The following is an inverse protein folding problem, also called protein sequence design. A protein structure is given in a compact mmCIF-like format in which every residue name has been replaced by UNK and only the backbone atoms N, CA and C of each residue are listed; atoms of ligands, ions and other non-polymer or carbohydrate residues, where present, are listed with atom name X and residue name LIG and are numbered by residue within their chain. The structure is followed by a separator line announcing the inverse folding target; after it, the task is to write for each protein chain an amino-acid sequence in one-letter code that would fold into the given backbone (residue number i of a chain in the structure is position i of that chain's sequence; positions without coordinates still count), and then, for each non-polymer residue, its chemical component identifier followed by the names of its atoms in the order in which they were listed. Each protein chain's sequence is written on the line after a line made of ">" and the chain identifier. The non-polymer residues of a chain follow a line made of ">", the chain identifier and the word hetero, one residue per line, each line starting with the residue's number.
data_IF_132700921146
#
_entry.id   IF_132700921146
#
_cell.length_a   1.000
_cell.length_b   1.000
_cell.length_c   1.000
_cell.angle_alpha   90.00
_cell.angle_beta   90.00
_cell.angle_gamma   90.00
#
_symmetry.space_group_name_H-M   'P 1'
#
loop_
_entity.id
_entity.type
_entity.pdbx_description
1 polymer ?
#
# COMPACT_ATOMS: atom_id res chain seq x y z
N UNK A 1 8.35 4.85 1.36
CA UNK A 1 7.73 3.03 2.02
C UNK A 1 8.59 2.03 2.17
N UNK A 2 10.01 1.72 3.27
CA UNK A 2 10.77 1.06 2.36
C UNK A 2 10.07 -0.24 2.28
N UNK A 3 10.69 -0.74 1.06
CA UNK A 3 10.73 -2.01 0.35
C UNK A 3 11.37 -3.22 0.87
N UNK A 4 12.34 -2.38 1.50
CA UNK A 4 12.79 -3.65 2.11
C UNK A 4 12.03 -4.32 3.45
N UNK A 5 10.92 -3.67 3.66
CA UNK A 5 10.33 -4.18 5.18
C UNK A 5 8.88 -4.88 4.66
N UNK A 6 8.61 -4.95 3.30
CA UNK A 6 7.38 -5.86 2.53
C UNK A 6 8.17 -7.12 1.83
N UNK A 7 9.84 -6.97 1.52
CA UNK A 7 10.50 -7.86 0.88
C UNK A 7 10.64 -8.81 1.78
N UNK A 8 11.21 -7.92 3.52
CA UNK A 8 11.49 -8.86 4.43
C UNK A 8 10.35 -9.75 4.95
N UNK A 9 9.21 -9.15 5.34
CA UNK A 9 8.01 -9.86 5.82
C UNK A 9 7.44 -10.82 5.37
N UNK A 10 7.70 -10.75 3.58
CA UNK A 10 7.22 -11.62 2.37
C UNK A 10 8.24 -13.02 2.87
N UNK A 11 9.50 -12.36 2.65
CA UNK A 11 10.81 -13.68 2.66
C UNK A 11 10.61 -14.18 4.32
N UNK A 12 10.66 -13.64 5.32
CA UNK A 12 10.26 -14.81 7.08
C UNK A 12 8.98 -15.26 6.74
N UNK A 13 8.46 -15.11 5.71
CA UNK A 13 7.14 -15.95 6.00
C UNK A 13 7.39 -17.47 4.91
N UNK A 14 8.39 -16.64 3.51
CA UNK A 14 8.26 -17.96 2.99
C UNK A 14 9.79 -19.07 3.62
N UNK A 15 10.28 -18.09 4.47
CA UNK A 15 11.42 -19.19 5.43
C UNK A 15 10.18 -19.70 6.09
N UNK A 16 10.08 -19.27 7.03
CA UNK A 16 9.17 -19.84 7.83
C UNK A 16 8.09 -21.29 7.95
N UNK A 17 7.65 -21.18 6.33
CA UNK A 17 6.99 -22.43 5.91
C UNK A 17 8.29 -23.38 4.86
N UNK A 18 8.22 -23.70 5.17
CA UNK A 18 9.39 -25.31 4.57
C UNK A 18 9.02 -25.83 3.96
N UNK A 19 8.08 -25.25 2.91
CA UNK A 19 7.00 -25.95 2.26
C UNK A 19 6.17 -25.36 1.63
N UNK A 20 6.81 -24.27 0.94
CA UNK A 20 5.90 -23.83 0.36
C UNK A 20 6.93 -23.89 -1.50
N UNK A 21 5.42 -23.97 -2.29
CA UNK A 21 5.42 -24.21 -3.90
C UNK A 21 6.85 -23.27 -4.11
N UNK A 22 7.69 -23.24 -4.83
CA UNK A 22 8.83 -22.63 -4.96
C UNK A 22 8.62 -21.78 -6.62
N UNK A 23 7.89 -22.20 -7.01
CA UNK A 23 7.55 -21.41 -7.87
C UNK A 23 6.13 -20.27 -7.62
N UNK A 24 5.17 -20.70 -6.94
CA UNK A 24 4.19 -19.85 -6.98
C UNK A 24 4.69 -18.91 -6.07
N UNK A 25 5.57 -18.86 -4.82
CA UNK A 25 6.39 -18.25 -4.19
C UNK A 25 7.15 -16.89 -5.22
N UNK A 26 7.84 -17.42 -6.39
CA UNK A 26 8.41 -16.44 -7.09
C UNK A 26 7.24 -15.82 -7.62
N UNK A 27 6.56 -16.26 -8.51
CA UNK A 27 5.09 -15.54 -9.19
C UNK A 27 4.87 -14.49 -8.16
N UNK A 28 4.68 -14.46 -6.81
CA UNK A 28 3.54 -13.99 -6.02
C UNK A 28 4.80 -12.82 -5.96
N UNK A 29 6.05 -12.85 -5.09
CA UNK A 29 7.25 -11.68 -5.48
C UNK A 29 7.58 -11.10 -6.46
N UNK A 30 6.95 -11.50 -7.68
CA UNK A 30 7.30 -10.56 -9.26
C UNK A 30 5.74 -9.37 -8.99
N UNK A 31 4.77 -10.27 -8.29
CA UNK A 31 3.56 -8.99 -8.27
C UNK A 31 3.65 -8.12 -7.31
N UNK A 32 4.68 -8.44 -6.24
CA UNK A 32 4.62 -7.60 -5.37
C UNK A 32 5.74 -6.68 -5.83
N UNK A 33 6.51 -7.22 -6.49
CA UNK A 33 7.47 -6.14 -7.08
C UNK A 33 7.20 -4.98 -7.55
N UNK A 34 5.96 -5.41 -8.60
CA UNK A 34 4.90 -5.20 -9.46
C UNK A 34 3.95 -3.74 -8.51
N UNK A 35 3.56 -4.20 -7.88
CA UNK A 35 2.78 -3.53 -7.07
C UNK A 35 4.09 -2.24 -6.23
N UNK A 36 5.19 -2.83 -6.00
CA UNK A 36 5.84 -1.53 -5.03
C UNK A 36 6.50 -0.95 -6.06
N UNK A 37 6.55 -0.75 -7.50
CA UNK A 37 6.80 -0.42 -8.31
C UNK A 37 5.88 1.37 -8.42
N UNK A 38 4.62 0.24 -9.07
CA UNK A 38 3.65 1.24 -9.29
C UNK A 38 3.60 2.05 -7.87
N UNK A 39 3.22 1.85 -6.93
CA UNK A 39 3.21 2.67 -5.63
C UNK A 39 4.37 3.37 -5.64
N UNK A 40 5.74 3.47 -5.74
CA UNK A 40 6.84 4.50 -5.98
C UNK A 40 6.86 5.22 -7.10
N UNK A 41 6.54 4.88 -8.29
CA UNK A 41 6.31 5.58 -9.51
C UNK A 41 5.65 6.88 -9.27
N UNK A 42 4.13 6.81 -8.24
CA UNK A 42 3.49 7.91 -7.94
C UNK A 42 3.78 8.74 -7.56
N UNK A 43 5.29 8.77 -6.98
CA UNK A 43 6.00 9.99 -5.64
C UNK A 43 6.91 10.37 -6.50
N UNK A 44 7.33 9.58 -7.81
CA UNK A 44 8.40 10.24 -8.59
C UNK A 44 8.10 10.47 -10.10
N UNK A 45 7.02 10.33 -10.49
CA UNK A 45 6.44 10.46 -11.58
C UNK A 45 6.91 11.65 -12.35
N UNK A 46 7.24 11.61 -13.53
CA UNK A 46 7.63 12.45 -14.18
C UNK A 46 6.46 13.78 -14.18
N UNK A 47 4.56 13.37 -13.86
CA UNK A 47 4.11 14.54 -14.32
C UNK A 47 3.65 15.14 -12.63
N UNK A 48 4.21 14.04 -11.52
CA UNK A 48 3.95 14.81 -10.64
C UNK A 48 5.18 15.95 -10.39
N UNK A 49 6.45 15.72 -10.69
CA UNK A 49 7.43 16.59 -11.14
C UNK A 49 6.69 17.65 -12.27
N UNK A 50 6.40 17.86 -12.96
CA UNK A 50 6.08 18.71 -13.95
C UNK A 50 4.74 19.36 -13.47
N UNK A 51 3.82 18.89 -12.57
CA UNK A 51 2.90 19.53 -11.60
C UNK A 51 3.50 20.72 -10.63
N UNK A 52 4.51 19.90 -9.79
CA UNK A 52 5.19 21.57 -9.00
C UNK A 52 6.20 22.18 -9.59
N UNK A 53 6.44 21.97 -11.16
CA UNK A 53 7.48 22.89 -12.07
C UNK A 53 6.64 24.12 -12.49
N UNK A 54 5.13 23.44 -12.66
CA UNK A 54 4.02 24.63 -12.58
C UNK A 54 3.50 25.42 -11.46
N UNK A 55 4.22 25.36 -10.66
CA UNK A 55 3.42 25.79 -9.15
C UNK A 55 4.49 26.97 -8.46
N UNK A 56 3.56 27.85 -8.49
CA UNK A 56 4.50 28.83 -7.48
C UNK A 56 5.15 28.60 -6.30
N UNK A 57 6.63 28.96 -5.75
CA UNK A 57 7.61 28.22 -4.35
C UNK A 57 6.65 27.78 -3.33
N UNK A 58 5.93 28.81 -3.13
CA UNK A 58 4.90 29.02 -2.22
C UNK A 58 4.01 27.59 -1.96
N UNK A 59 2.90 27.59 -3.07
CA UNK A 59 2.47 26.48 -3.40
C UNK A 59 3.09 25.07 -3.57
N UNK A 60 4.29 24.48 -3.71
CA UNK A 60 5.28 24.39 -3.76
C UNK A 60 5.63 23.34 -2.59
N UNK A 61 5.67 24.56 -1.70
CA UNK A 61 5.91 23.95 -0.14
C UNK A 61 4.76 23.34 0.45
N UNK A 62 3.90 24.16 0.24
CA UNK A 62 2.54 23.94 0.86
C UNK A 62 2.08 21.94 0.13
N UNK A 63 2.03 21.78 -1.28
CA UNK A 63 2.09 20.94 -1.77
C UNK A 63 3.13 19.92 -0.90
N UNK A 64 4.36 19.77 -1.08
CA UNK A 64 4.86 19.10 -0.25
C UNK A 64 4.56 18.77 1.42
N UNK A 65 4.14 19.86 1.67
CA UNK A 65 3.34 19.61 3.69
C UNK A 65 2.28 18.58 3.37
N UNK A 66 1.55 18.63 2.06
CA UNK A 66 0.37 18.07 2.65
C UNK A 66 0.26 16.65 1.91
N UNK A 67 1.32 16.52 0.48
CA UNK A 67 1.67 15.16 0.60
C UNK A 67 2.52 14.25 1.61
N UNK A 68 3.17 14.89 2.33
CA UNK A 68 3.67 14.23 3.61
C UNK A 68 2.95 14.08 4.83
N UNK A 69 1.94 14.57 5.19
CA UNK A 69 0.52 14.68 5.89
C UNK A 69 0.02 13.24 5.38
N UNK A 70 -0.43 12.94 4.08
CA UNK A 70 -1.09 12.31 3.65
C UNK A 70 -0.57 10.84 3.95
N UNK A 71 1.24 10.77 3.29
CA UNK A 71 1.99 9.48 3.81
C UNK A 71 1.92 9.07 4.68
N UNK A 72 2.46 10.05 5.97
CA UNK A 72 2.49 9.92 7.55
C UNK A 72 0.79 8.99 7.72
N UNK A 73 -0.21 9.81 7.42
CA UNK A 73 -1.56 9.08 7.38
C UNK A 73 -1.35 7.57 7.40
N UNK A 74 -1.14 7.35 6.03
CA UNK A 74 -0.98 5.83 5.47
C UNK A 74 0.07 5.00 6.32
N UNK A 75 1.16 5.53 6.50
CA UNK A 75 1.93 4.65 7.62
C UNK A 75 1.60 4.98 9.30
N UNK A 76 0.71 5.05 9.50
CA UNK A 76 0.21 4.99 10.56
C UNK A 76 -1.12 3.80 10.37
N UNK A 77 -1.71 3.67 9.43
CA UNK A 77 -2.65 3.26 9.13
C UNK A 77 -2.02 1.63 8.48
N UNK A 78 -1.01 1.40 7.92
CA UNK A 78 -0.16 0.01 8.14
C UNK A 78 0.28 0.16 9.35
N UNK A 79 0.43 0.68 10.05
CA UNK A 79 1.58 0.45 11.17
C UNK A 79 -0.19 -0.34 12.10
N UNK A 80 -1.25 0.25 12.52
CA UNK A 80 -2.16 -0.38 13.12
C UNK A 80 -3.25 -1.80 12.18
N UNK A 81 -2.68 -1.68 11.11
CA UNK A 81 -2.58 -3.34 10.31
C UNK A 81 -2.29 -3.66 10.78
N UNK A 82 -0.82 -3.76 11.09
CA UNK A 82 0.03 -4.59 11.15
C UNK A 82 0.20 -5.57 12.20
N UNK A 83 -0.16 -4.20 13.35
CA UNK A 83 -0.25 -5.17 14.75
C UNK A 83 -2.04 -5.79 15.13
N UNK A 84 -2.70 -5.11 14.52
CA UNK A 84 -4.00 -6.17 14.33
C UNK A 84 -3.66 -7.81 13.33
N UNK A 85 -3.21 -7.61 12.68
CA UNK A 85 -2.66 -8.57 11.45
C UNK A 85 -1.48 -9.79 12.65
N UNK A 86 -0.62 -9.39 13.26
CA UNK A 86 -0.31 -9.84 14.72
C UNK A 86 -1.24 -10.65 15.48
N UNK A 87 -2.12 -9.80 16.23
CA UNK A 87 -3.01 -10.46 17.29
C UNK A 87 -3.83 -11.43 16.97
N UNK A 88 -3.79 -11.09 15.39
CA UNK A 88 -4.82 -12.68 14.37
C UNK A 88 -3.85 -13.61 14.51
N UNK A 89 -2.40 -13.51 14.09
CA UNK A 89 -1.53 -14.93 14.13
C UNK A 89 -1.76 -15.12 15.47
N UNK A 90 -1.40 -14.43 16.56
CA UNK A 90 -1.07 -15.12 17.56
C UNK A 90 -2.44 -15.71 18.03
N UNK A 91 -3.71 -15.17 17.93
CA UNK A 91 -5.01 -15.58 18.07
C UNK A 91 -4.94 -16.82 18.01
N UNK A 92 -4.60 -17.19 16.62
CA UNK A 92 -4.92 -18.40 16.01
C UNK A 92 -4.17 -19.38 16.38
N UNK A 93 -2.95 -19.28 16.56
CA UNK A 93 -1.44 -20.00 17.29
C UNK A 93 -1.90 -20.53 18.79
N UNK A 94 -1.83 -19.43 19.78
CA UNK A 94 -2.13 -19.89 20.88
C UNK A 94 -3.30 -20.53 21.71
N UNK A 95 -4.35 -19.46 21.16
CA UNK A 95 -5.68 -19.82 22.14
C UNK A 95 -6.73 -20.13 21.05
N UNK A 96 -6.89 -20.25 20.06
CA UNK A 96 -7.89 -20.97 19.13
C UNK A 96 -7.87 -22.73 19.39
N UNK A 97 -8.91 -23.38 19.71
CA UNK A 97 -8.84 -25.25 20.02
C UNK A 97 -8.40 -25.84 18.77
N UNK A 98 -9.43 -24.81 17.46
CA UNK A 98 -9.39 -25.26 16.01
C UNK A 98 -9.10 -24.11 15.11
N UNK A 99 -7.80 -24.68 14.42
CA UNK A 99 -7.08 -23.35 13.96
C UNK A 99 -7.27 -23.45 12.34
N UNK A 100 -7.46 -22.09 12.19
CA UNK A 100 -7.82 -22.00 10.47
C UNK A 100 -6.77 -22.12 10.22
N UNK A 101 -7.46 -23.10 8.57
CA UNK A 101 -6.22 -23.33 7.62
C UNK A 101 -5.11 -22.52 7.33
N UNK A 102 -4.09 -22.54 7.01
CA UNK A 102 -2.85 -21.48 6.09
C UNK A 102 -3.37 -20.53 5.36
N UNK A 103 -4.36 -21.04 4.58
CA UNK A 103 -4.71 -20.12 3.49
C UNK A 103 -5.79 -19.19 3.62
N UNK A 104 -6.82 -19.75 4.50
CA UNK A 104 -7.96 -18.46 5.29
C UNK A 104 -6.71 -17.38 5.99
N UNK A 105 -5.96 -18.26 6.88
CA UNK A 105 -5.19 -17.14 7.74
C UNK A 105 -4.33 -15.91 7.38
N UNK A 106 -3.54 -16.49 6.07
CA UNK A 106 -3.04 -15.79 5.33
C UNK A 106 -3.90 -14.49 4.51
N UNK A 107 -4.90 -15.15 4.11
CA UNK A 107 -6.60 -14.19 3.03
C UNK A 107 -6.64 -13.13 4.37
N UNK A 108 -7.02 -13.59 5.58
CA UNK A 108 -7.60 -12.83 6.54
C UNK A 108 -7.03 -11.41 7.42
N UNK A 109 -5.36 -12.05 7.41
CA UNK A 109 -4.30 -11.11 7.79
C UNK A 109 -3.66 -9.68 6.62
N UNK A 110 -4.17 -10.78 5.65
CA UNK A 110 -3.78 -9.61 4.56
C UNK A 110 -5.04 -8.28 4.12
N UNK A 111 -6.37 -9.16 4.17
CA UNK A 111 -7.16 -8.44 4.22
C UNK A 111 -7.52 -7.43 5.28
N UNK A 112 -7.55 -7.92 7.07
CA UNK A 112 -6.94 -6.71 8.09
C UNK A 112 -6.27 -6.09 7.61
N UNK A 113 -4.66 -6.10 7.21
CA UNK A 113 -4.01 -5.05 6.76
C UNK A 113 -4.30 -3.90 6.70
N UNK A 114 -4.68 -4.73 4.55
CA UNK A 114 -5.48 -3.53 3.70
C UNK A 114 -6.73 -2.50 4.06
N UNK A 115 -7.42 -3.58 4.58
CA UNK A 115 -8.46 -2.66 4.75
C UNK A 115 -8.72 -1.54 6.46
N UNK A 116 -7.84 -1.98 7.24
CA UNK A 116 -7.27 -1.04 8.41
C UNK A 116 -6.53 0.21 8.10
N UNK A 117 -5.73 -0.07 6.91
CA UNK A 117 -5.17 0.85 6.12
C UNK A 117 -6.10 1.98 5.44
N UNK A 118 -6.78 1.14 4.73
CA UNK A 118 -8.04 1.84 4.05
C UNK A 118 -8.93 3.13 4.84
N UNK A 119 -9.30 2.34 5.80
CA UNK A 119 -10.52 2.94 6.49
C UNK A 119 -9.79 4.00 7.23
N UNK A 120 -8.54 3.77 8.21
CA UNK A 120 -7.80 4.42 8.87
C UNK A 120 -7.23 5.93 7.60
N UNK A 121 -6.97 6.18 6.69
CA UNK A 121 -6.52 6.70 6.00
C UNK A 121 -7.86 7.62 5.27
N UNK A 122 -9.36 7.27 5.34
CA UNK A 122 -10.21 7.32 4.36
C UNK A 122 -10.83 8.31 6.14
N UNK A 123 -10.76 7.83 7.04
CA UNK A 123 -11.43 8.20 8.61
C UNK A 123 -10.69 9.49 9.10
N UNK A 124 -8.96 8.95 9.06
CA UNK A 124 -7.98 10.46 9.55
C UNK A 124 -8.60 11.88 8.78
N UNK A 125 -8.88 12.77 9.84
CA UNK A 125 -8.93 14.48 9.70
C UNK A 125 -7.64 14.65 8.75
N UNK A 126 -7.98 15.31 7.60
CA UNK A 126 -7.00 16.36 6.85
C UNK A 126 -6.86 17.50 6.81
N UNK A 127 -5.55 18.27 6.79
CA UNK A 127 -5.80 19.47 7.80
C UNK A 127 -6.20 20.45 6.52
N UNK A 128 -5.28 20.44 5.44
CA UNK A 128 -5.71 21.14 4.06
C UNK A 128 -6.02 20.37 2.58
N UNK A 129 -6.26 21.08 1.69
CA UNK A 129 -6.68 20.48 0.36
C UNK A 129 -6.34 21.73 -0.62
N UNK A 130 -5.18 21.10 -1.89
CA UNK A 130 -4.45 21.73 -2.58
C UNK A 130 -5.46 22.83 -3.53
N UNK A 131 -6.62 22.01 -3.66
CA UNK A 131 -7.68 22.70 -4.46
C UNK A 131 -7.72 23.92 -3.97
N UNK A 132 -8.09 24.39 -2.13
CA UNK A 132 -8.26 25.48 -1.56
C UNK A 132 -7.60 26.41 -2.14
N UNK A 133 -6.14 26.50 -2.59
CA UNK A 133 -5.02 27.16 -2.67
C UNK A 133 -4.86 27.26 -4.47
N UNK A 134 -5.68 26.80 -5.79
CA UNK A 134 -5.08 27.00 -7.03
C UNK A 134 -6.46 27.64 -7.14
N UNK A 135 -6.33 28.79 -7.80
CA UNK A 135 -6.87 29.89 -8.20
C UNK A 135 -6.86 30.17 -9.52
N UNK A 136 -6.30 29.52 -10.57
CA UNK A 136 -5.82 29.68 -12.01
C UNK A 136 -5.97 28.11 -12.44
N UNK A 137 -7.20 28.27 -13.20
CA UNK A 137 -7.55 27.47 -14.18
C UNK A 137 -6.78 25.96 -14.63
N UNK A 138 -5.54 26.44 -15.58
CA UNK A 138 -4.39 25.58 -15.90
C UNK A 138 -3.74 25.07 -14.81
N UNK A 139 -3.79 25.39 -13.22
CA UNK A 139 -3.31 24.77 -12.19
C UNK A 139 -3.90 24.10 -11.58
N UNK A 140 -5.43 24.35 -11.89
CA UNK A 140 -6.92 22.94 -11.06
C UNK A 140 -6.46 22.00 -12.72
N UNK A 141 -6.26 22.05 -14.06
CA UNK A 141 -6.18 21.50 -14.79
C UNK A 141 -5.27 20.24 -15.10
N UNK A 142 -3.85 20.57 -14.12
CA UNK A 142 -2.84 20.31 -14.23
C UNK A 142 -2.69 19.41 -12.63
N UNK A 143 -3.43 20.17 -11.61
CA UNK A 143 -3.67 19.13 -10.96
C UNK A 143 -4.83 17.43 -10.74
N UNK A 144 -6.04 17.50 -11.58
CA UNK A 144 -6.53 16.93 -11.93
C UNK A 144 -6.31 16.01 -12.82
N UNK A 145 -4.86 16.14 -14.27
CA UNK A 145 -4.07 15.31 -14.71
C UNK A 145 -3.18 14.21 -13.85
N UNK A 146 -2.99 15.09 -12.84
CA UNK A 146 -1.91 14.36 -11.85
C UNK A 146 -2.29 13.53 -11.22
N UNK A 147 -3.96 13.85 -10.47
CA UNK A 147 -4.74 13.10 -9.38
C UNK A 147 -4.99 11.87 -10.53
N UNK A 148 -5.38 11.95 -11.78
CA UNK A 148 -6.22 11.18 -12.50
C UNK A 148 -4.70 9.74 -12.01
N UNK A 149 -4.05 10.22 -12.73
CA UNK A 149 -2.50 9.40 -13.18
C UNK A 149 -2.01 8.16 -11.49
N UNK A 150 -1.90 9.41 -10.61
CA UNK A 150 -1.98 9.17 -8.97
C UNK A 150 -2.84 8.11 -9.07
N UNK A 151 -4.34 8.22 -8.82
CA UNK A 151 -5.38 6.78 -8.37
C UNK A 151 -5.28 6.09 -9.40
N UNK A 152 -5.03 5.81 -11.35
CA UNK A 152 -4.78 4.96 -11.75
C UNK A 152 -3.48 3.99 -11.29
N UNK A 153 -2.08 4.66 -11.07
CA UNK A 153 -1.10 3.76 -10.47
C UNK A 153 -1.44 3.20 -9.34
N UNK A 154 -2.38 4.01 -8.23
CA UNK A 154 -2.83 3.40 -7.06
C UNK A 154 -3.63 1.62 -6.81
N UNK A 155 -4.79 2.33 -8.21
CA UNK A 155 -5.56 1.13 -8.19
C UNK A 155 -4.71 -0.34 -9.06
N UNK A 156 -3.65 -0.01 -9.62
CA UNK A 156 -3.12 -1.12 -10.93
C UNK A 156 -2.39 -1.38 -9.90
N UNK A 157 -1.45 -0.38 -8.90
CA UNK A 157 -0.79 -1.27 -7.38
C UNK A 157 -2.00 -2.42 -6.44
N UNK A 158 -2.94 -1.70 -6.29
CA UNK A 158 -3.47 -2.30 -5.53
C UNK A 158 -4.31 -3.65 -6.29
N UNK A 159 -4.68 -3.90 -7.37
CA UNK A 159 -5.12 -5.06 -8.27
C UNK A 159 -3.96 -5.91 -8.14
N UNK A 160 -2.78 -5.09 -8.33
CA UNK A 160 -1.39 -6.39 -8.59
C UNK A 160 -1.02 -7.31 -7.28
N UNK A 161 -0.99 -6.39 -6.40
CA UNK A 161 -1.39 -6.51 -4.64
C UNK A 161 -2.39 -7.97 -4.23
N UNK A 162 -3.78 -7.50 -4.89
CA UNK A 162 -4.45 -8.69 -4.67
C UNK A 162 -3.93 -10.00 -4.95
N UNK A 163 -3.74 -9.66 -6.56
CA UNK A 163 -3.27 -11.00 -7.38
C UNK A 163 -2.17 -11.45 -6.90
N UNK A 164 -1.13 -10.90 -6.04
CA UNK A 164 0.01 -11.63 -5.52
C UNK A 164 -0.05 -12.33 -4.16
N UNK A 165 -1.39 -11.83 -3.18
CA UNK A 165 -1.90 -12.44 -1.92
C UNK A 165 -2.65 -13.42 -2.70
N UNK A 166 -3.30 -13.70 -3.81
CA UNK A 166 -3.84 -14.85 -4.02
C UNK A 166 -3.27 -15.88 -4.61
N UNK A 167 -1.93 -15.85 -5.32
CA UNK A 167 -0.98 -16.61 -5.68
C UNK A 167 -0.41 -16.93 -4.08
N UNK A 168 0.20 -16.20 -3.48
CA UNK A 168 0.69 -16.34 -2.35
C UNK A 168 0.13 -17.31 -1.42
N UNK A 169 -1.35 -17.25 -1.17
CA UNK A 169 -2.30 -18.38 -0.57
C UNK A 169 -2.36 -19.47 -1.41
N UNK A 170 -2.21 -19.85 -2.83
CA UNK A 170 -1.78 -21.04 -3.17
C UNK A 170 -0.77 -22.06 -2.86
N UNK A 171 0.01 -21.15 -2.57
CA UNK A 171 1.59 -21.66 -2.34
C UNK A 171 1.62 -22.35 -1.10
N UNK A 172 1.05 -22.33 -0.29
CA UNK A 172 0.49 -23.33 1.45
C UNK A 172 -0.34 -24.49 0.65
N UNK A 173 -0.25 -24.41 -0.50
CA UNK A 173 -1.38 -25.61 -0.66
C UNK A 173 -0.51 -26.65 -1.23
N UNK A 174 0.73 -26.92 -1.33
CA UNK A 174 1.76 -27.52 -2.35
C UNK A 174 2.17 -28.45 -1.14
#
# INVERSE_FOLDING_TARGET
>A
MNILFYLLFYIILCILYKMACSISCAISAIFIIGMIYFYNITDKSAIVKHYKEKLPSDLQKRYEKISNERRMISYYGYGLGLILSLFIIFYNVRIKSHKMNTFSLVCTVMATCFLTNYFYYMLSPKSDWMLNHTSNQDQVKAWLQMYREMSFNYHAGLALGIVAVGIFAFAFRC
#
